data_IF_079862024010
#
_entry.id   IF_079862024010
#
_cell.length_a   1.000
_cell.length_b   1.000
_cell.length_c   1.000
_cell.angle_alpha   90.00
_cell.angle_beta   90.00
_cell.angle_gamma   90.00
#
_symmetry.space_group_name_H-M   'P 1'
#
loop_
_entity.id
_entity.type
_entity.pdbx_description
1 polymer ?
#
# COMPACT_ATOMS: atom_id res chain seq x y z
N UNK A 1 68.96 10.47 1.06
CA UNK A 1 67.46 10.97 1.84
C UNK A 1 67.11 11.96 1.84
N UNK A 2 65.52 12.21 1.84
CA UNK A 2 65.19 12.99 1.26
C UNK A 2 64.23 14.30 1.96
N UNK A 3 64.08 15.40 1.57
CA UNK A 3 63.85 16.82 1.89
C UNK A 3 62.54 17.22 1.75
N UNK A 4 62.20 17.86 2.88
CA UNK A 4 61.16 19.05 3.00
C UNK A 4 60.71 19.03 1.35
N UNK A 5 59.28 19.40 1.02
CA UNK A 5 58.30 20.37 0.74
C UNK A 5 57.28 19.92 0.34
N UNK A 6 56.38 20.87 1.53
CA UNK A 6 54.56 21.16 1.61
C UNK A 6 54.25 21.36 0.67
N UNK A 7 52.96 20.77 0.94
CA UNK A 7 51.86 21.16 -0.24
C UNK A 7 50.24 21.24 0.38
N UNK A 8 49.41 22.00 0.26
CA UNK A 8 48.08 22.55 0.43
C UNK A 8 47.56 21.67 -0.57
N UNK A 9 46.50 20.94 -0.03
CA UNK A 9 45.13 20.66 -0.80
C UNK A 9 44.24 21.51 -0.62
N UNK A 10 43.84 21.60 -1.68
CA UNK A 10 42.66 22.69 -1.69
C UNK A 10 40.94 22.00 -1.72
N UNK A 11 40.32 22.55 -0.86
CA UNK A 11 38.83 21.83 -1.48
C UNK A 11 38.27 22.60 -2.73
N UNK A 12 38.26 21.94 -3.87
CA UNK A 12 37.53 22.38 -5.24
C UNK A 12 36.76 21.48 -5.13
N UNK A 13 35.17 21.69 -4.48
CA UNK A 13 34.75 21.32 -4.95
C UNK A 13 33.71 22.02 -5.75
N UNK A 14 34.15 22.03 -7.34
CA UNK A 14 33.05 22.40 -8.03
C UNK A 14 33.56 22.54 -9.79
N UNK A 15 32.99 21.49 -10.77
CA UNK A 15 32.38 21.11 -11.67
C UNK A 15 32.46 20.01 -12.18
N UNK A 16 31.19 19.54 -12.27
CA UNK A 16 30.43 18.32 -12.58
C UNK A 16 29.42 19.12 -13.63
N UNK A 17 29.29 18.93 -14.73
CA UNK A 17 28.30 19.23 -15.95
C UNK A 17 27.40 18.55 -15.49
N UNK A 18 25.70 19.35 -15.02
CA UNK A 18 24.37 18.57 -14.91
C UNK A 18 24.48 17.32 -15.91
N UNK A 19 23.77 16.36 -15.45
CA UNK A 19 23.44 15.19 -16.60
C UNK A 19 22.89 15.21 -17.15
N UNK A 20 22.47 15.48 -18.80
CA UNK A 20 21.29 15.42 -19.33
C UNK A 20 20.48 14.74 -19.22
N UNK A 21 19.88 14.45 -18.58
CA UNK A 21 18.26 13.67 -18.88
C UNK A 21 17.44 13.62 -19.87
N UNK A 22 17.73 12.67 -20.74
CA UNK A 22 16.75 12.23 -22.37
C UNK A 22 15.34 13.11 -22.00
N UNK A 23 15.09 14.41 -22.53
CA UNK A 23 13.78 15.47 -23.23
C UNK A 23 12.65 14.33 -23.66
N UNK A 24 12.47 13.35 -23.07
CA UNK A 24 11.37 11.84 -23.44
C UNK A 24 10.27 11.78 -22.45
N UNK A 25 10.43 12.44 -21.11
CA UNK A 25 9.08 12.55 -20.06
C UNK A 25 8.18 14.12 -20.31
N UNK A 26 8.35 14.13 -21.74
CA UNK A 26 7.08 15.61 -21.30
C UNK A 26 5.88 15.81 -21.95
N UNK A 27 5.57 14.45 -22.57
CA UNK A 27 4.36 14.34 -23.27
C UNK A 27 3.11 12.87 -22.68
N UNK A 28 3.23 12.92 -21.29
CA UNK A 28 2.26 12.54 -20.51
C UNK A 28 1.71 13.73 -19.83
N UNK A 29 0.25 14.02 -19.80
CA UNK A 29 -0.25 14.66 -18.86
C UNK A 29 -1.50 16.01 -19.68
N UNK A 30 -2.33 15.18 -20.89
CA UNK A 30 -3.37 15.77 -20.63
C UNK A 30 -4.55 14.72 -20.80
N UNK A 31 -4.49 13.69 -20.28
CA UNK A 31 -5.40 12.94 -19.16
C UNK A 31 -6.47 13.28 -18.04
N UNK A 32 -7.69 14.36 -18.24
CA UNK A 32 -8.08 14.74 -16.79
C UNK A 32 -8.38 13.47 -16.31
N UNK A 33 -7.79 12.79 -15.76
CA UNK A 33 -8.04 11.42 -15.36
C UNK A 33 -8.65 12.18 -13.85
N UNK A 34 -9.94 12.24 -13.66
CA UNK A 34 -10.22 12.56 -11.83
C UNK A 34 -9.95 11.30 -10.92
N UNK A 35 -9.24 11.51 -10.16
CA UNK A 35 -8.45 10.55 -9.38
C UNK A 35 -9.92 9.77 -8.85
N UNK A 36 -10.40 8.62 -9.11
CA UNK A 36 -11.50 8.23 -8.44
C UNK A 36 -11.21 7.29 -6.66
N UNK A 37 -11.51 7.73 -5.83
CA UNK A 37 -11.71 7.22 -4.34
C UNK A 37 -11.97 5.90 -4.47
N UNK A 38 -11.32 5.32 -4.40
CA UNK A 38 -11.61 3.68 -4.47
C UNK A 38 -11.33 3.19 -2.65
N UNK A 39 -11.71 2.21 -1.91
CA UNK A 39 -11.88 1.58 -0.88
C UNK A 39 -10.42 0.45 -1.30
N UNK A 40 -9.72 0.06 -0.28
CA UNK A 40 -8.55 -1.19 -0.67
C UNK A 40 -9.96 -1.88 -1.52
N UNK A 41 -10.71 -2.64 -1.38
CA UNK A 41 -11.53 -3.43 -1.97
C UNK A 41 -11.43 -3.37 -3.00
N UNK A 42 -11.81 -2.62 -3.41
CA UNK A 42 -12.72 -1.97 -4.77
C UNK A 42 -11.50 -1.80 -5.70
N UNK A 43 -10.74 -1.27 -5.02
CA UNK A 43 -9.66 -1.51 -5.82
C UNK A 43 -8.76 -2.36 -6.13
N UNK A 44 -8.33 -3.66 -5.39
CA UNK A 44 -7.94 -4.94 -5.59
C UNK A 44 -8.58 -5.87 -6.50
N UNK A 45 -9.86 -5.33 -6.57
CA UNK A 45 -10.95 -5.80 -7.21
C UNK A 45 -10.68 -5.78 -8.73
N UNK A 46 -10.26 -4.52 -9.31
CA UNK A 46 -9.88 -4.37 -10.63
C UNK A 46 -8.44 -4.63 -10.78
N UNK A 47 -7.39 -5.67 -10.14
CA UNK A 47 -6.35 -5.67 -10.18
C UNK A 47 -6.63 -7.09 -11.16
N UNK A 48 -5.75 -7.57 -12.39
CA UNK A 48 -5.37 -9.01 -12.96
C UNK A 48 -5.12 -9.96 -12.17
N UNK A 49 -5.23 -11.04 -11.65
CA UNK A 49 -5.12 -12.18 -11.01
C UNK A 49 -3.74 -12.52 -10.74
N UNK A 50 -2.48 -12.34 -11.81
CA UNK A 50 -1.04 -12.07 -11.32
C UNK A 50 -0.37 -10.95 -11.31
N UNK A 51 -1.35 -9.94 -10.66
CA UNK A 51 -0.89 -8.74 -10.31
C UNK A 51 -1.32 -9.18 -8.68
N UNK A 52 -2.40 -9.61 -8.47
CA UNK A 52 -2.76 -9.81 -6.91
C UNK A 52 -2.09 -11.15 -6.15
N UNK A 53 -1.22 -11.92 -7.24
CA UNK A 53 -0.67 -13.28 -7.26
C UNK A 53 1.00 -12.73 -6.59
N UNK A 54 1.22 -11.50 -7.43
CA UNK A 54 2.63 -11.11 -6.97
C UNK A 54 2.87 -10.21 -5.90
N UNK A 55 1.48 -9.34 -5.17
CA UNK A 55 1.03 -8.33 -4.02
C UNK A 55 0.77 -9.55 -2.92
N UNK A 56 0.22 -11.06 -3.14
CA UNK A 56 0.39 -11.89 -1.79
C UNK A 56 1.44 -12.42 -1.65
N UNK A 57 2.36 -12.92 -2.69
CA UNK A 57 3.50 -13.08 -2.19
C UNK A 57 4.27 -11.91 -1.27
N UNK A 58 3.84 -11.66 -0.32
CA UNK A 58 4.44 -10.22 0.44
C UNK A 58 3.56 -10.68 1.82
N UNK A 59 3.64 -11.44 2.60
CA UNK A 59 3.47 -11.83 4.24
C UNK A 59 2.34 -10.20 4.61
N UNK A 60 2.78 -9.17 5.05
CA UNK A 60 2.40 -7.70 5.44
C UNK A 60 1.29 -7.47 4.58
N UNK A 61 1.41 -7.63 3.39
CA UNK A 61 0.06 -7.36 1.90
C UNK A 61 -0.61 -8.24 2.62
N UNK A 62 -0.61 -9.77 2.58
CA UNK A 62 -1.92 -10.71 2.77
C UNK A 62 -2.36 -10.46 4.22
N UNK A 63 -1.45 -9.82 5.39
CA UNK A 63 -2.26 -9.66 7.05
C UNK A 63 -3.00 -8.45 6.65
N UNK A 64 -2.10 -6.97 5.75
CA UNK A 64 -3.40 -6.21 5.53
C UNK A 64 -5.26 -6.45 4.55
N UNK A 65 -4.58 -6.93 3.59
CA UNK A 65 -5.82 -7.56 2.85
C UNK A 65 -7.04 -8.46 3.52
N UNK A 66 -5.93 -9.39 4.72
CA UNK A 66 -7.16 -9.99 5.68
C UNK A 66 -7.77 -9.33 6.74
N UNK A 67 -7.23 -8.07 6.88
CA UNK A 67 -7.59 -7.01 8.19
C UNK A 67 -8.70 -6.17 7.58
N UNK A 68 -8.97 -5.91 6.28
CA UNK A 68 -10.22 -5.26 5.60
C UNK A 68 -11.02 -6.33 5.21
N UNK A 69 -11.00 -7.57 5.32
CA UNK A 69 -12.41 -8.81 5.26
C UNK A 69 -13.57 -8.47 5.99
N UNK A 70 -14.35 -8.52 5.60
CA UNK A 70 -15.87 -8.70 6.32
C UNK A 70 -15.59 -9.76 7.69
N UNK A 71 -16.00 -9.74 8.72
CA UNK A 71 -15.73 -10.61 9.73
C UNK A 71 -16.02 -11.91 9.34
N UNK A 72 -17.37 -12.39 8.45
CA UNK A 72 -17.51 -14.28 8.07
C UNK A 72 -16.18 -14.40 7.47
N UNK A 73 -16.19 -13.42 6.13
CA UNK A 73 -14.49 -13.80 5.49
C UNK A 73 -13.46 -14.24 6.39
N UNK A 74 -13.00 -13.43 7.16
CA UNK A 74 -12.15 -13.94 8.39
C UNK A 74 -11.81 -15.02 8.42
N UNK A 75 -13.97 -15.71 9.22
CA UNK A 75 -13.39 -16.86 10.00
C UNK A 75 -13.30 -18.09 8.93
N UNK A 76 -13.74 -17.79 7.69
CA UNK A 76 -13.58 -18.58 6.45
C UNK A 76 -12.30 -18.63 6.06
N UNK A 77 -11.78 -18.16 6.16
CA UNK A 77 -10.18 -18.17 5.72
C UNK A 77 -9.33 -18.99 6.90
N UNK A 78 -9.71 -18.18 8.01
CA UNK A 78 -8.94 -18.89 9.35
C UNK A 78 -9.18 -20.51 9.24
N UNK A 79 -10.74 -20.78 8.86
CA UNK A 79 -10.56 -22.33 9.70
C UNK A 79 -10.42 -23.27 8.59
N UNK A 80 -9.70 -22.10 7.04
CA UNK A 80 -9.19 -23.25 6.09
C UNK A 80 -7.90 -23.26 6.25
N UNK A 81 -7.14 -21.96 6.60
CA UNK A 81 -5.96 -21.97 6.65
C UNK A 81 -4.80 -23.00 6.97
N UNK A 82 -5.10 -23.90 6.99
CA UNK A 82 -4.51 -25.69 7.58
C UNK A 82 -5.24 -26.52 7.07
N UNK A 83 -6.20 -26.16 5.83
CA UNK A 83 -6.44 -27.60 5.03
C UNK A 83 -5.49 -27.31 4.06
N UNK A 84 -5.20 -28.95 4.23
CA UNK A 84 -4.40 -29.34 2.50
C UNK A 84 -5.71 -29.25 1.24
N UNK A 85 -6.36 -29.89 1.71
CA UNK A 85 -7.18 -30.63 0.86
C UNK A 85 -8.66 -29.55 0.61
N UNK A 86 -8.66 -29.67 -0.41
CA UNK A 86 -9.85 -28.50 -1.32
C UNK A 86 -11.28 -29.07 -0.16
N UNK A 87 -12.35 -28.56 0.24
CA UNK A 87 -13.12 -28.46 1.04
C UNK A 87 -14.84 -28.46 0.48
N UNK A 88 -15.30 -29.61 0.39
CA UNK A 88 -16.66 -29.50 -0.43
C UNK A 88 -17.55 -28.14 0.08
N UNK A 89 -17.93 -27.38 -1.06
CA UNK A 89 -19.00 -26.42 -1.06
C UNK A 89 -20.06 -26.73 -0.25
N UNK A 90 -20.71 -27.75 -0.26
CA UNK A 90 -21.94 -27.96 0.84
C UNK A 90 -21.33 -27.68 1.79
N UNK A 91 -19.92 -28.44 2.64
CA UNK A 91 -20.01 -28.55 3.79
C UNK A 91 -19.25 -26.98 4.17
N UNK A 92 -19.15 -25.77 3.56
CA UNK A 92 -18.82 -24.68 4.16
C UNK A 92 -20.05 -23.96 3.62
N UNK A 93 -21.46 -24.43 3.17
CA UNK A 93 -22.69 -23.92 3.13
C UNK A 93 -23.57 -24.48 4.45
N UNK A 94 -22.86 -24.96 5.14
CA UNK A 94 -23.05 -25.70 6.28
C UNK A 94 -23.10 -24.98 7.71
N UNK A 95 -21.52 -24.21 7.36
CA UNK A 95 -21.32 -23.23 8.50
C UNK A 95 -21.85 -22.09 8.62
N UNK A 96 -23.00 -21.64 8.24
CA UNK A 96 -24.13 -20.62 7.94
C UNK A 96 -25.43 -21.10 8.57
N UNK A 97 -26.71 -20.43 9.11
CA UNK A 97 -27.64 -21.05 9.22
C UNK A 97 -28.19 -20.51 8.01
N UNK A 98 -29.68 -21.27 7.59
CA UNK A 98 -30.21 -20.64 6.67
C UNK A 98 -30.70 -19.61 6.71
N UNK A 99 -30.89 -18.77 7.51
CA UNK A 99 -31.34 -17.16 7.51
C UNK A 99 -30.27 -16.30 6.85
N UNK A 100 -28.98 -17.06 6.93
CA UNK A 100 -27.68 -16.02 6.77
C UNK A 100 -26.95 -16.65 5.53
N UNK A 101 -27.92 -17.50 4.87
CA UNK A 101 -27.55 -17.35 2.95
C UNK A 101 -26.87 -16.72 1.97
N UNK A 102 -28.13 -15.46 2.17
CA UNK A 102 -27.15 -14.18 1.36
C UNK A 102 -26.23 -13.68 2.05
N UNK A 103 -25.35 -13.54 3.16
CA UNK A 103 -24.25 -13.33 3.86
C UNK A 103 -23.21 -14.37 3.41
N UNK A 104 -24.01 -15.68 3.05
CA UNK A 104 -22.33 -16.39 3.04
C UNK A 104 -22.04 -16.13 1.41
N UNK A 105 -23.32 -16.25 0.59
CA UNK A 105 -23.23 -15.98 -1.14
C UNK A 105 -22.50 -14.25 -0.98
N UNK A 106 -22.62 -13.73 -0.14
CA UNK A 106 -21.96 -12.20 -0.53
C UNK A 106 -20.17 -12.31 -0.43
N UNK A 107 -20.08 -13.15 1.00
CA UNK A 107 -18.60 -13.93 1.53
C UNK A 107 -18.01 -14.12 0.21
N UNK A 108 -18.42 -15.02 0.09
CA UNK A 108 -17.66 -16.20 -1.04
C UNK A 108 -17.64 -15.25 -2.23
N UNK A 109 -18.75 -14.53 -3.33
CA UNK A 109 -18.15 -13.04 -3.70
C UNK A 109 -16.92 -12.73 -4.06
N UNK A 110 -17.16 -11.85 -2.41
CA UNK A 110 -15.74 -11.16 -1.75
C UNK A 110 -14.51 -12.28 -2.39
N UNK A 111 -14.36 -13.36 -1.40
CA UNK A 111 -12.97 -13.64 -1.47
C UNK A 111 -12.75 -14.43 -2.73
N UNK A 112 -13.49 -14.92 -3.42
CA UNK A 112 -13.63 -14.94 -4.88
C UNK A 112 -12.86 -13.85 -5.98
N UNK A 113 -13.55 -12.49 -6.01
CA UNK A 113 -13.44 -11.60 -6.17
C UNK A 113 -11.57 -10.79 -6.18
N UNK A 114 -11.51 -11.76 -4.85
CA UNK A 114 -10.38 -10.97 -4.14
C UNK A 114 -9.26 -12.12 -4.66
N UNK A 115 -9.27 -13.25 -5.22
CA UNK A 115 -8.87 -14.40 -5.52
C UNK A 115 -7.85 -15.26 -4.31
N UNK A 116 -8.76 -15.08 -3.25
CA UNK A 116 -7.73 -15.11 -1.72
C UNK A 116 -8.23 -16.82 -2.34
N UNK A 117 -9.13 -17.25 -2.76
CA UNK A 117 -9.58 -18.92 -2.99
C UNK A 117 -10.07 -19.38 -4.17
N UNK A 118 -9.89 -20.60 -4.40
CA UNK A 118 -11.07 -20.64 -6.12
C UNK A 118 -11.93 -22.01 -5.62
N UNK A 119 -12.47 -21.76 -6.93
CA UNK A 119 -13.20 -23.69 -6.66
C UNK A 119 -12.68 -24.67 -7.83
N UNK A 120 -12.45 -25.55 -6.88
CA UNK A 120 -11.43 -26.74 -7.44
C UNK A 120 -12.69 -27.85 -7.54
N UNK A 121 -12.53 -29.07 -8.44
CA UNK A 121 -13.23 -30.09 -8.81
C UNK A 121 -12.73 -31.03 -8.05
N UNK A 122 -13.61 -32.18 -7.00
CA UNK A 122 -13.41 -32.88 -6.13
C UNK A 122 -13.43 -34.22 -6.95
N UNK A 123 -13.09 -35.46 -6.49
CA UNK A 123 -13.44 -36.57 -6.65
C UNK A 123 -14.63 -36.85 -6.32
N UNK A 124 -15.46 -37.53 -7.73
CA UNK A 124 -17.15 -37.69 -7.90
C UNK A 124 -17.79 -36.60 -8.57
N UNK A 125 -16.95 -35.63 -9.20
CA UNK A 125 -17.41 -34.27 -9.60
C UNK A 125 -18.32 -33.78 -8.89
N UNK A 126 -18.04 -33.35 -7.68
CA UNK A 126 -18.74 -31.87 -6.52
C UNK A 126 -17.64 -31.22 -6.75
N UNK A 127 -18.08 -30.13 -6.24
CA UNK A 127 -17.37 -28.70 -6.05
C UNK A 127 -16.65 -28.52 -4.72
N UNK A 128 -15.10 -28.18 -4.80
CA UNK A 128 -14.93 -27.88 -3.27
C UNK A 128 -14.30 -26.58 -3.71
N UNK A 129 -14.09 -25.93 -2.74
CA UNK A 129 -12.93 -24.67 -2.09
C UNK A 129 -11.35 -24.65 -1.69
N UNK A 130 -10.63 -23.89 -2.18
CA UNK A 130 -9.42 -24.49 -1.68
C UNK A 130 -9.02 -22.56 -1.58
N UNK A 131 -7.69 -22.52 -0.72
CA UNK A 131 -7.13 -21.12 -0.17
C UNK A 131 -6.24 -21.37 -1.50
N UNK A 132 -6.08 -20.02 -1.96
CA UNK A 132 -4.86 -19.26 -2.64
C UNK A 132 -3.48 -20.04 -1.90
N UNK A 133 -2.72 -20.92 -2.63
CA UNK A 133 -1.63 -21.64 -1.35
C UNK A 133 -0.76 -20.28 -1.11
N UNK A 134 -0.29 -19.17 -2.19
CA UNK A 134 0.91 -18.44 -2.20
C UNK A 134 -0.16 -17.04 -0.87
N UNK A 135 -1.34 -17.05 -1.02
CA UNK A 135 -1.96 -16.28 0.37
C UNK A 135 -1.67 -17.06 1.24
N UNK A 136 -2.56 -18.26 1.36
CA UNK A 136 -2.59 -19.07 2.87
C UNK A 136 -0.85 -19.38 3.00
N UNK A 137 0.07 -19.42 2.32
CA UNK A 137 1.73 -19.65 3.21
C UNK A 137 2.08 -18.00 3.66
N UNK A 138 1.81 -17.30 3.12
CA UNK A 138 2.44 -15.82 3.19
C UNK A 138 1.13 -15.11 4.58
N UNK A 139 -0.12 -15.66 4.76
CA UNK A 139 -0.44 -15.45 5.60
C UNK A 139 -0.36 -16.25 7.12
N UNK A 140 -0.26 -17.18 6.79
CA UNK A 140 0.35 -18.11 7.59
C UNK A 140 1.61 -17.85 8.51
N UNK A 141 2.81 -17.36 7.87
CA UNK A 141 3.92 -16.70 8.37
C UNK A 141 3.09 -15.30 8.84
N UNK A 142 2.34 -14.93 8.25
CA UNK A 142 1.98 -13.33 8.95
C UNK A 142 1.73 -13.48 10.19
N UNK A 143 0.26 -14.35 10.54
CA UNK A 143 0.17 -14.78 11.99
C UNK A 143 0.15 -15.26 12.84
N UNK A 144 1.75 -16.42 12.40
CA UNK A 144 2.34 -17.67 13.30
C UNK A 144 3.47 -17.00 13.65
N UNK A 145 4.35 -16.39 12.44
CA UNK A 145 5.65 -16.00 12.46
C UNK A 145 6.44 -17.10 11.45
N UNK A 146 7.72 -16.98 11.06
CA UNK A 146 8.33 -17.76 10.48
C UNK A 146 8.92 -16.84 9.00
N UNK A 147 9.31 -17.63 7.90
CA UNK A 147 9.82 -17.23 6.53
C UNK A 147 10.68 -16.28 6.98
N UNK A 148 11.36 -15.20 5.68
CA UNK A 148 11.88 -14.22 6.11
C UNK A 148 11.20 -12.99 6.80
N UNK A 149 12.40 -12.44 7.57
CA UNK A 149 11.69 -10.91 7.75
C UNK A 149 11.62 -10.05 6.73
N UNK A 150 10.16 -9.38 7.16
CA UNK A 150 9.25 -8.80 6.04
C UNK A 150 9.84 -7.41 6.11
N UNK A 151 10.21 -6.68 7.33
CA UNK A 151 11.17 -5.46 7.73
C UNK A 151 12.73 -5.66 8.16
N UNK A 152 13.50 -5.53 7.19
CA UNK A 152 14.57 -5.49 7.46
C UNK A 152 14.85 -4.91 8.55
N UNK A 153 14.96 -6.05 10.15
CA UNK A 153 14.65 -5.25 11.60
C UNK A 153 15.41 -4.19 11.80
N UNK A 154 15.83 -3.47 11.41
CA UNK A 154 17.03 -2.31 11.81
C UNK A 154 18.09 -2.79 11.87
N UNK A 155 18.45 -4.39 11.97
CA UNK A 155 19.66 -4.95 11.64
C UNK A 155 20.88 -4.71 11.12
N UNK A 156 20.74 -4.23 9.92
CA UNK A 156 21.51 -3.02 9.43
C UNK A 156 22.03 -2.35 8.96
N UNK A 157 21.02 -1.62 9.99
CA UNK A 157 20.66 0.24 10.12
C UNK A 157 22.07 0.08 11.16
N UNK A 158 22.70 0.83 11.41
CA UNK A 158 23.68 1.20 12.47
C UNK A 158 23.30 1.84 13.84
N UNK A 159 23.42 2.26 14.42
CA UNK A 159 23.29 3.07 15.31
C UNK A 159 22.80 4.26 15.05
N UNK A 160 21.68 4.80 15.05
CA UNK A 160 20.92 6.41 14.50
C UNK A 160 21.16 7.37 15.20
N UNK A 161 22.81 8.11 15.00
CA UNK A 161 23.06 9.38 15.08
C UNK A 161 22.26 10.24 15.52
N UNK A 162 20.98 9.91 14.88
CA UNK A 162 20.19 11.76 14.95
C UNK A 162 18.67 10.85 15.49
N UNK A 163 19.10 9.97 16.14
CA UNK A 163 17.26 9.30 17.04
C UNK A 163 16.84 10.26 17.59
N UNK A 164 15.37 10.08 17.16
CA UNK A 164 14.19 11.04 17.42
C UNK A 164 13.47 10.33 18.55
N UNK A 165 12.93 11.01 19.59
CA UNK A 165 11.87 10.50 20.96
C UNK A 165 10.61 10.22 19.90
N UNK A 166 10.18 9.41 20.34
CA UNK A 166 8.41 9.23 19.93
C UNK A 166 7.56 10.39 19.87
N UNK A 167 7.50 11.14 20.86
CA UNK A 167 7.11 12.77 20.79
C UNK A 167 7.25 13.38 19.83
N UNK A 168 8.42 14.01 19.78
CA UNK A 168 9.10 14.44 18.52
C UNK A 168 8.73 14.22 17.20
N UNK A 169 8.46 12.96 16.84
CA UNK A 169 8.10 12.47 15.31
C UNK A 169 6.67 12.26 15.67
N UNK A 170 5.81 12.20 16.60
CA UNK A 170 4.41 12.63 16.85
C UNK A 170 3.84 13.72 16.51
N UNK A 171 4.80 14.80 17.38
CA UNK A 171 4.82 16.27 16.31
C UNK A 171 4.80 16.56 15.22
N UNK A 172 6.04 16.16 15.07
CA UNK A 172 6.10 16.67 13.40
C UNK A 172 5.31 16.00 12.31
N UNK A 173 4.77 14.58 12.71
CA UNK A 173 3.19 14.17 11.64
C UNK A 173 2.56 15.30 11.64
N UNK A 174 2.07 15.31 12.87
CA UNK A 174 0.88 16.07 13.44
C UNK A 174 1.27 17.49 12.79
N UNK A 175 1.74 18.08 12.61
CA UNK A 175 2.66 19.74 12.26
C UNK A 175 2.57 19.62 10.60
N UNK A 176 3.20 18.17 10.04
CA UNK A 176 2.94 18.32 8.67
C UNK A 176 2.12 18.20 7.61
N UNK A 177 1.06 17.18 8.73
CA UNK A 177 -0.69 16.99 8.28
C UNK A 177 -1.88 17.98 8.37
N UNK A 178 -1.46 19.01 9.33
CA UNK A 178 -1.93 20.51 9.39
C UNK A 178 -1.51 21.44 9.05
N UNK A 179 -0.35 21.61 7.97
CA UNK A 179 -0.13 22.39 6.83
C UNK A 179 -0.58 22.11 5.51
N UNK A 180 -1.18 20.61 5.89
CA UNK A 180 -2.08 20.10 4.68
C UNK A 180 -3.52 20.59 4.96
N UNK A 181 -3.96 20.21 5.78
CA UNK A 181 -5.50 20.65 6.06
C UNK A 181 -5.34 22.58 5.63
N UNK A 182 -4.45 23.34 6.76
CA UNK A 182 -4.30 24.82 6.35
C UNK A 182 -4.48 25.38 5.31
N UNK A 183 -3.60 24.53 4.30
CA UNK A 183 -3.42 25.20 2.71
C UNK A 183 -4.77 25.06 2.00
N UNK A 184 -5.56 23.68 2.48
CA UNK A 184 -6.58 23.31 1.56
C UNK A 184 -7.73 24.90 2.13
N UNK A 185 -7.49 24.95 2.98
CA UNK A 185 -8.52 26.37 3.60
C UNK A 185 -8.14 27.66 3.34
N UNK A 186 -6.88 27.79 2.60
CA UNK A 186 -6.11 28.94 2.70
C UNK A 186 -5.57 30.04 3.17
N UNK A 187 -4.95 29.23 4.47
CA UNK A 187 -4.08 29.93 5.52
C UNK A 187 -3.13 30.79 4.74
N UNK A 188 -2.87 32.06 5.02
CA UNK A 188 -1.42 32.70 4.23
C UNK A 188 0.07 31.70 4.68
N UNK A 189 0.15 31.56 5.84
CA UNK A 189 0.99 30.25 6.70
C UNK A 189 1.63 29.40 5.64
N UNK A 190 0.43 28.49 5.40
CA UNK A 190 0.53 27.39 4.54
C UNK A 190 0.92 26.93 3.29
N UNK A 191 2.27 26.49 3.17
CA UNK A 191 2.96 26.06 1.69
C UNK A 191 3.13 24.66 1.61
N UNK A 192 2.19 23.95 0.30
CA UNK A 192 2.80 22.83 0.05
C UNK A 192 3.42 22.52 -1.51
N UNK A 193 4.21 21.48 -1.38
CA UNK A 193 4.31 21.21 -3.06
C UNK A 193 3.88 21.56 -4.17
N UNK A 194 4.24 21.66 -5.26
CA UNK A 194 3.44 22.54 -6.31
C UNK A 194 2.69 21.13 -7.20
N UNK A 195 3.66 20.19 -7.01
CA UNK A 195 2.78 18.37 -6.80
C UNK A 195 1.99 17.84 -6.21
N UNK A 196 1.71 18.19 -5.48
CA UNK A 196 0.47 18.01 -3.86
C UNK A 196 -0.38 18.88 -4.37
N UNK A 197 0.00 20.22 -4.98
CA UNK A 197 -1.07 21.20 -4.47
C UNK A 197 -2.11 20.27 -6.27
N UNK A 198 -1.31 20.34 -7.06
CA UNK A 198 -1.70 19.81 -8.37
C UNK A 198 -2.37 18.38 -8.15
N UNK A 199 -1.81 17.28 -7.12
CA UNK A 199 -2.52 16.22 -7.14
C UNK A 199 -4.35 16.67 -6.24
N UNK A 200 -3.75 17.65 -5.00
CA UNK A 200 -5.29 18.21 -4.62
C UNK A 200 -6.54 18.40 -5.32
N UNK A 201 -6.09 19.00 -6.33
CA UNK A 201 -6.82 19.57 -7.76
C UNK A 201 -7.66 18.29 -8.57
N UNK A 202 -6.85 17.42 -8.91
CA UNK A 202 -6.82 16.14 -9.35
C UNK A 202 -7.63 15.24 -8.78
N UNK A 203 -7.80 15.18 -7.40
CA UNK A 203 -8.42 14.43 -6.36
C UNK A 203 -9.62 15.23 -5.85
N UNK A 204 -9.88 16.47 -6.86
CA UNK A 204 -11.25 16.63 -6.46
C UNK A 204 -11.62 17.45 -5.01
N UNK A 205 -10.23 17.50 -4.08
CA UNK A 205 -10.12 18.28 -3.22
C UNK A 205 -10.46 19.70 -2.92
N UNK A 206 -9.69 21.06 -3.79
CA UNK A 206 -9.33 21.93 -3.95
C UNK A 206 -9.86 22.22 -5.74
N UNK A 207 -10.35 23.48 -5.87
CA UNK A 207 -10.44 23.95 -7.23
C UNK A 207 -9.19 24.85 -7.63
N UNK A 208 -8.89 24.83 -9.02
CA UNK A 208 -7.52 25.55 -9.58
C UNK A 208 -7.94 27.21 -9.37
N UNK A 209 -9.15 27.78 -9.11
CA UNK A 209 -9.04 28.95 -8.70
C UNK A 209 -8.66 29.21 -7.18
N UNK A 210 -8.52 28.28 -6.21
CA UNK A 210 -8.31 28.92 -5.35
C UNK A 210 -6.27 28.50 -4.73
N UNK A 211 -5.89 27.83 -5.64
CA UNK A 211 -4.35 27.91 -5.95
C UNK A 211 -3.74 29.83 -6.12
N UNK A 212 -4.97 30.19 -6.79
CA UNK A 212 -4.43 31.55 -7.22
C UNK A 212 -4.55 32.67 -5.88
N UNK A 213 -5.26 32.41 -5.03
CA UNK A 213 -5.73 33.08 -3.91
C UNK A 213 -4.70 32.78 -2.90
N UNK A 214 -4.24 31.78 -2.33
CA UNK A 214 -3.29 31.09 -1.80
C UNK A 214 -1.75 31.64 -2.01
N UNK A 215 -1.61 31.80 -3.18
CA UNK A 215 -0.33 32.26 -3.77
C UNK A 215 0.03 34.07 -3.92
N UNK A 216 -1.54 35.27 -3.95
CA UNK A 216 -1.49 36.00 -3.40
C UNK A 216 -1.08 36.76 -2.51
N UNK A 217 -1.40 36.24 -1.42
CA UNK A 217 -0.94 36.57 -0.02
C UNK A 217 0.55 35.90 0.46
N UNK A 218 1.22 35.10 -0.09
CA UNK A 218 2.36 35.28 0.12
C UNK A 218 3.67 35.60 -0.23
N UNK A 219 3.31 36.97 -0.98
CA UNK A 219 4.08 38.11 -1.28
C UNK A 219 3.91 39.38 -0.64
#
# INVERSE_FOLDING_TARGET
>A
MIADHGLQQDCSINNMPPARYPSSIRTIMNLRVQLKCKNLHEYLRELSPDILDRLYNHPATCLAVYRELPSMAKNYVIRMLFLDQPLPQAAVALWVNKDNQKDHDECVKVLVGLCLWHSQQLQGGRQGYILNPVFKDNLTIALLGGGTAWADEGSTLGPDRHSRDIESLDRYAMERWEVILHFMVGSPSAAVSQDLAQLLVQAGLMKRHDLHLSTAHAV
#
